data_IF_709955736679
#
_entry.id   IF_709955736679
#
_cell.length_a   1.000
_cell.length_b   1.000
_cell.length_c   1.000
_cell.angle_alpha   90.00
_cell.angle_beta   90.00
_cell.angle_gamma   90.00
#
_symmetry.space_group_name_H-M   'P 1'
#
loop_
_entity.id
_entity.type
_entity.pdbx_description
1 polymer ?
#
# COMPACT_ATOMS: atom_id res chain seq x y z
N UNK A 1 1.51 -8.38 13.25
CA UNK A 1 1.53 -7.57 11.85
C UNK A 1 1.43 -6.34 12.29
N UNK A 2 2.11 -5.30 11.43
CA UNK A 2 2.05 -3.86 11.65
C UNK A 2 0.90 -3.09 11.35
N UNK A 3 0.52 -2.62 12.14
CA UNK A 3 -1.22 -2.17 11.54
C UNK A 3 -1.63 -1.29 10.39
N UNK A 4 -2.38 -1.76 9.62
CA UNK A 4 -2.56 -0.84 8.38
C UNK A 4 -2.55 0.77 8.38
N UNK A 5 -1.42 1.81 7.55
CA UNK A 5 -1.96 3.45 7.59
C UNK A 5 -3.25 3.44 6.61
N UNK A 6 -4.20 4.38 7.48
CA UNK A 6 -5.48 4.65 6.87
C UNK A 6 -4.97 5.22 5.97
N UNK A 7 -5.45 4.61 4.51
CA UNK A 7 -5.31 4.86 3.16
C UNK A 7 -7.03 5.07 2.52
N UNK A 8 -7.22 5.92 1.61
CA UNK A 8 -7.99 6.36 0.76
C UNK A 8 -7.83 5.29 -0.36
N UNK A 9 -8.67 3.78 -1.03
CA UNK A 9 -8.50 3.30 -1.86
C UNK A 9 -9.55 3.79 -2.76
N UNK A 10 -9.31 4.02 -4.18
CA UNK A 10 -10.13 4.13 -5.07
C UNK A 10 -11.24 2.68 -5.18
N UNK A 11 -12.59 3.42 -6.07
CA UNK A 11 -13.44 2.14 -6.19
C UNK A 11 -13.17 0.92 -6.78
N UNK A 12 -12.06 0.65 -6.98
CA UNK A 12 -11.72 -0.28 -8.32
C UNK A 12 -10.62 -0.75 -7.16
N UNK A 13 -9.84 0.16 -6.43
CA UNK A 13 -8.45 -0.41 -5.23
C UNK A 13 -7.57 -0.42 -6.01
N UNK A 14 -7.37 0.66 -7.39
CA UNK A 14 -6.19 0.41 -8.05
C UNK A 14 -5.43 1.66 -8.21
N UNK A 15 -5.63 2.26 -7.32
CA UNK A 15 -4.99 3.65 -6.26
C UNK A 15 -5.16 3.35 -4.75
N UNK A 16 -3.68 4.43 -4.11
CA UNK A 16 -3.93 4.21 -2.94
C UNK A 16 -3.62 5.99 -2.75
N UNK A 17 -4.28 6.74 -1.91
CA UNK A 17 -3.62 7.97 -1.00
C UNK A 17 -3.55 7.61 0.71
N UNK A 18 -2.50 8.20 1.15
CA UNK A 18 -2.33 7.74 2.30
C UNK A 18 -1.64 9.80 3.54
N UNK A 19 -1.72 10.09 4.07
CA UNK A 19 -0.60 11.13 4.78
C UNK A 19 0.79 10.25 5.13
N UNK A 20 1.74 10.36 4.41
CA UNK A 20 2.96 10.09 4.71
C UNK A 20 3.59 10.56 6.09
N UNK A 21 3.33 11.40 6.91
CA UNK A 21 4.01 11.45 7.86
C UNK A 21 3.04 10.64 8.96
N UNK A 22 2.21 9.30 8.59
CA UNK A 22 1.60 8.10 9.96
C UNK A 22 2.44 7.12 10.21
N UNK A 23 3.88 7.34 9.42
CA UNK A 23 5.18 6.90 9.55
C UNK A 23 6.80 7.34 9.05
N UNK A 24 7.42 6.95 9.96
CA UNK A 24 8.79 7.61 10.10
C UNK A 24 9.57 7.43 8.96
N UNK A 25 8.83 5.49 8.05
CA UNK A 25 10.00 5.03 7.53
C UNK A 25 10.25 5.62 5.91
N UNK A 26 10.84 5.85 5.86
CA UNK A 26 10.87 6.17 3.99
C UNK A 26 10.56 5.33 2.98
N UNK A 27 10.00 4.18 3.39
CA UNK A 27 9.13 3.57 2.44
C UNK A 27 8.10 2.88 3.56
N UNK A 28 7.01 2.64 2.52
CA UNK A 28 6.01 1.37 3.04
C UNK A 28 5.86 0.23 2.05
N UNK A 29 4.67 -0.80 2.73
CA UNK A 29 4.82 -1.99 2.00
C UNK A 29 3.16 -1.89 1.89
N UNK A 30 3.26 -1.83 0.39
CA UNK A 30 1.65 -2.05 -0.22
C UNK A 30 1.56 -3.30 -0.61
N UNK A 31 0.14 -3.92 0.46
CA UNK A 31 -0.57 -5.17 -0.07
C UNK A 31 -1.70 -4.92 -0.77
N UNK A 32 -0.71 -6.07 -2.29
CA UNK A 32 -1.45 -6.34 -3.41
C UNK A 32 -1.90 -7.35 -3.33
N UNK A 33 -3.22 -7.58 -3.66
CA UNK A 33 -3.98 -8.94 -4.59
C UNK A 33 -3.88 -8.97 -5.99
N UNK A 34 -3.37 -9.66 -6.23
CA UNK A 34 -3.21 -10.28 -8.06
C UNK A 34 -4.44 -10.80 -8.63
N UNK A 35 -4.33 -10.79 -9.31
CA UNK A 35 -5.69 -11.44 -10.67
C UNK A 35 -6.00 -13.09 -9.98
N UNK A 36 -4.47 -13.95 -9.73
CA UNK A 36 -4.97 -14.89 -9.50
C UNK A 36 -4.89 -15.41 -7.72
N UNK A 37 -5.66 -14.44 -7.68
CA UNK A 37 -5.77 -14.66 -5.80
C UNK A 37 -4.85 -14.25 -5.16
N UNK A 38 -3.87 -14.14 -5.67
CA UNK A 38 -2.33 -14.25 -4.19
C UNK A 38 -2.09 -13.39 -3.50
N UNK A 39 -1.46 -12.49 -2.69
CA UNK A 39 -1.79 -11.30 -1.85
C UNK A 39 0.11 -11.67 -1.91
N UNK A 40 0.62 -10.28 -1.96
CA UNK A 40 1.84 -9.94 -1.70
C UNK A 40 2.05 -8.43 -1.68
N UNK A 41 3.28 -8.18 -0.74
CA UNK A 41 3.51 -7.01 0.31
C UNK A 41 5.21 -6.40 -0.73
N UNK A 42 4.37 -5.42 -1.68
CA UNK A 42 5.81 -4.98 -2.48
C UNK A 42 5.84 -3.65 -1.62
N UNK A 43 7.31 -2.95 -1.79
CA UNK A 43 7.77 -1.73 -1.14
C UNK A 43 7.75 -0.88 -1.94
N UNK A 44 7.07 0.46 -1.67
CA UNK A 44 6.83 1.56 -2.18
C UNK A 44 7.35 2.63 -1.01
N UNK A 45 7.97 3.55 -1.94
CA UNK A 45 8.48 5.11 -1.16
C UNK A 45 7.11 5.88 -0.50
N UNK A 46 7.61 6.12 0.88
CA UNK A 46 6.40 7.25 1.23
C UNK A 46 6.40 8.46 0.75
N UNK A 47 5.72 8.17 -0.58
CA UNK A 47 5.37 9.88 -1.20
C UNK A 47 3.36 9.64 -1.11
N UNK A 48 2.83 9.39 -0.70
CA UNK A 48 1.65 9.55 -0.19
C UNK A 48 0.42 8.57 -1.04
N UNK A 49 0.81 8.58 -2.26
CA UNK A 49 0.45 7.56 -3.10
C UNK A 49 0.98 6.47 -3.59
N UNK A 50 -0.20 5.78 -4.08
CA UNK A 50 0.74 4.27 -4.64
C UNK A 50 -0.37 3.92 -5.89
N UNK A 51 0.16 3.12 -7.39
CA UNK A 51 -0.94 3.04 -8.46
C UNK A 51 -0.35 1.28 -8.44
N UNK A 52 -1.40 0.79 -8.93
CA UNK A 52 -1.23 -0.89 -9.54
C UNK A 52 -1.51 -0.94 -10.61
N UNK A 53 -1.29 -1.72 -11.42
CA UNK A 53 -1.33 -2.38 -12.77
C UNK A 53 -2.30 -3.29 -13.25
N UNK A 54 -2.68 -3.35 -14.44
CA UNK A 54 -3.77 -4.40 -14.69
C UNK A 54 -4.78 -4.71 -13.76
N UNK A 55 -5.16 -5.99 -13.85
CA UNK A 55 -6.05 -6.31 -12.85
C UNK A 55 -5.60 -6.79 -11.12
N UNK A 56 -4.65 -6.24 -11.18
CA UNK A 56 -4.40 -5.91 -9.41
C UNK A 56 -4.96 -4.91 -8.19
N UNK A 57 -5.02 -5.30 -7.46
CA UNK A 57 -6.06 -4.52 -6.38
C UNK A 57 -5.04 -4.38 -5.19
N UNK A 58 -5.02 -2.76 -4.57
CA UNK A 58 -4.72 -2.61 -3.35
C UNK A 58 -5.23 -2.85 -2.25
N UNK A 59 -5.03 -3.81 -1.28
CA UNK A 59 -6.09 -4.41 -0.51
C UNK A 59 -5.63 -3.19 0.81
N UNK A 60 -4.21 -2.81 1.29
CA UNK A 60 -3.92 -2.22 2.32
C UNK A 60 -2.42 -1.33 2.14
N UNK A 61 -2.17 0.13 2.90
CA UNK A 61 -0.91 0.19 3.32
C UNK A 61 -0.57 -0.18 4.60
N UNK A 62 0.74 -0.71 4.30
CA UNK A 62 1.37 -0.83 6.03
C UNK A 62 2.26 -0.14 6.13
N UNK A 63 2.84 0.35 7.74
CA UNK A 63 4.34 0.30 7.52
C UNK A 63 5.24 -0.40 7.27
N UNK A 64 6.35 -0.23 6.88
CA UNK A 64 7.07 -0.60 7.01
C UNK A 64 8.01 -0.49 8.54
N UNK A 65 8.75 -1.26 8.74
CA UNK A 65 9.75 -0.89 9.86
C UNK A 65 10.70 -0.18 9.39
N UNK A 66 10.65 0.82 10.27
CA UNK A 66 11.77 1.87 10.52
C UNK A 66 12.92 0.95 10.58
N UNK A 67 13.87 1.81 9.61
CA UNK A 67 15.50 1.36 9.13
C UNK A 67 15.99 1.39 10.73
#
# INVERSE_FOLDING_TARGET
MPDPIPARLSDEGRTATWNPAMTIASHVLVRVRLPDGRVEDRRSMNSGRARVRGEEIIEAILAADAP
#
